data_IF_653433856519
#
_entry.id   IF_653433856519
#
_cell.length_a   1.000
_cell.length_b   1.000
_cell.length_c   1.000
_cell.angle_alpha   90.00
_cell.angle_beta   90.00
_cell.angle_gamma   90.00
#
_symmetry.space_group_name_H-M   'P 1'
#
loop_
_entity.id
_entity.type
_entity.pdbx_description
1 polymer ?
#
# COMPACT_ATOMS: atom_id res chain seq x y z
N UNK A 1 11.72 -13.40 -19.75
CA UNK A 1 9.73 -12.18 -19.72
C UNK A 1 9.39 -11.82 -19.01
N UNK A 2 9.33 -10.26 -18.90
CA UNK A 2 9.51 -9.26 -19.73
C UNK A 2 10.38 -8.24 -18.56
N UNK A 3 11.55 -7.47 -19.89
CA UNK A 3 11.79 -6.11 -19.48
C UNK A 3 10.78 -5.09 -19.81
N UNK A 4 10.16 -4.22 -18.94
CA UNK A 4 9.77 -2.89 -19.15
C UNK A 4 9.41 -1.98 -18.65
N UNK A 5 10.44 -1.63 -17.27
CA UNK A 5 10.26 -0.82 -16.64
C UNK A 5 11.01 0.71 -16.89
N UNK A 6 10.83 0.68 -17.84
CA UNK A 6 11.97 1.74 -18.62
C UNK A 6 11.33 3.22 -18.97
N UNK A 7 10.32 3.85 -18.01
CA UNK A 7 9.89 5.08 -18.03
C UNK A 7 11.23 6.06 -18.48
N UNK A 8 10.59 7.23 -19.05
CA UNK A 8 11.60 8.28 -19.65
C UNK A 8 12.07 9.42 -18.09
N UNK A 9 11.55 9.12 -16.86
CA UNK A 9 12.15 9.97 -16.20
C UNK A 9 13.30 9.22 -16.06
N UNK A 10 14.39 10.52 -15.93
CA UNK A 10 16.12 9.68 -15.12
C UNK A 10 15.80 9.86 -13.36
N UNK A 11 14.86 9.26 -12.87
CA UNK A 11 15.02 8.94 -11.76
C UNK A 11 15.30 7.59 -11.64
N UNK A 12 16.24 7.19 -10.27
CA UNK A 12 16.12 5.50 -10.11
C UNK A 12 14.53 5.03 -9.99
N UNK A 13 13.63 4.85 -10.70
CA UNK A 13 12.68 4.53 -10.17
C UNK A 13 12.00 3.08 -9.47
N UNK A 14 13.26 2.11 -9.69
CA UNK A 14 13.28 0.99 -8.78
C UNK A 14 13.42 1.38 -7.68
N UNK A 15 14.15 2.89 -6.92
CA UNK A 15 14.36 3.03 -5.59
C UNK A 15 13.02 3.50 -5.30
N UNK A 16 12.58 4.46 -6.09
CA UNK A 16 11.17 4.89 -5.91
C UNK A 16 9.70 3.65 -6.05
N UNK A 17 9.85 3.31 -6.33
CA UNK A 17 8.80 2.06 -6.43
C UNK A 17 8.97 1.54 -5.33
N UNK A 18 10.30 1.10 -4.35
CA UNK A 18 10.28 0.35 -2.87
C UNK A 18 9.52 1.19 -1.81
N UNK A 19 10.12 2.88 -2.21
CA UNK A 19 9.71 3.82 -1.11
C UNK A 19 8.14 3.83 -1.28
N UNK A 20 7.76 4.16 -2.57
CA UNK A 20 6.42 3.99 -2.65
C UNK A 20 5.20 2.84 -2.10
N UNK A 21 6.19 1.74 -1.87
CA UNK A 21 5.66 0.56 -1.09
C UNK A 21 5.56 0.57 0.58
N UNK A 22 6.63 1.00 0.78
CA UNK A 22 6.87 1.32 2.61
C UNK A 22 5.79 2.45 2.66
N UNK A 23 5.83 3.71 2.12
CA UNK A 23 4.23 4.85 1.85
C UNK A 23 3.00 3.88 2.42
N UNK A 24 3.27 3.19 1.38
CA UNK A 24 1.50 2.28 1.38
C UNK A 24 1.22 1.62 2.20
N UNK A 25 2.45 0.66 2.75
CA UNK A 25 1.87 -0.46 3.74
C UNK A 25 2.40 0.02 5.67
N UNK A 26 2.25 1.82 5.86
CA UNK A 26 2.28 2.14 6.57
C UNK A 26 3.18 2.01 7.96
N UNK A 27 4.53 1.84 7.18
CA UNK A 27 6.21 1.21 7.86
C UNK A 27 6.15 2.52 8.48
N UNK A 28 6.19 4.18 7.59
CA UNK A 28 6.74 5.11 7.96
C UNK A 28 5.71 5.75 8.82
N UNK A 29 6.29 6.97 9.47
CA UNK A 29 5.58 8.29 10.57
C UNK A 29 5.24 8.66 9.52
N UNK A 30 4.44 9.78 9.68
CA UNK A 30 3.34 11.09 8.89
C UNK A 30 4.50 11.86 8.30
N UNK A 31 5.57 11.96 9.05
CA UNK A 31 6.80 13.19 8.63
C UNK A 31 7.41 12.57 7.34
N UNK A 32 7.63 10.89 7.67
CA UNK A 32 8.17 10.43 6.98
C UNK A 32 7.48 9.70 5.09
N UNK A 33 6.09 10.04 5.81
CA UNK A 33 5.21 9.71 4.58
C UNK A 33 4.95 11.23 3.43
N UNK A 34 4.97 12.30 4.54
CA UNK A 34 5.20 13.83 3.54
C UNK A 34 6.75 14.20 3.06
N UNK A 35 7.80 13.79 3.75
CA UNK A 35 8.61 14.02 2.79
C UNK A 35 9.15 12.88 1.69
N UNK A 36 9.10 12.04 1.43
CA UNK A 36 8.39 11.03 0.61
C UNK A 36 7.68 11.85 -0.59
N UNK A 37 6.50 12.06 -0.03
CA UNK A 37 5.19 12.67 -1.19
C UNK A 37 6.06 13.68 -2.35
N UNK A 38 6.75 14.46 -1.31
CA UNK A 38 7.36 15.36 -1.67
C UNK A 38 8.94 15.35 -2.55
N UNK A 39 9.27 14.14 -1.97
CA UNK A 39 10.29 13.11 -3.04
C UNK A 39 9.81 13.03 -4.40
N UNK A 40 8.72 12.23 -4.40
CA UNK A 40 7.87 11.87 -5.60
C UNK A 40 7.26 12.70 -6.81
N UNK A 41 6.79 14.04 -5.98
CA UNK A 41 6.73 15.00 -6.65
C UNK A 41 7.36 16.04 -7.32
N UNK A 42 8.67 15.47 -7.10
CA UNK A 42 9.94 16.44 -7.77
C UNK A 42 9.66 16.12 -9.05
N UNK A 43 9.38 14.71 -9.57
CA UNK A 43 8.72 14.09 -10.85
C UNK A 43 7.62 13.99 -11.21
N UNK A 44 6.72 14.40 -12.16
CA UNK A 44 5.44 14.25 -12.24
C UNK A 44 4.98 12.94 -13.03
N UNK A 45 6.03 12.31 -13.35
CA UNK A 45 5.94 10.78 -14.12
C UNK A 45 5.80 10.10 -12.99
N UNK A 46 6.65 10.11 -11.54
CA UNK A 46 5.70 9.18 -10.29
C UNK A 46 5.34 9.87 -9.90
N UNK A 47 4.51 11.12 -9.58
CA UNK A 47 3.99 11.77 -8.87
C UNK A 47 2.31 10.85 -9.61
N UNK A 48 2.52 11.03 -10.89
CA UNK A 48 1.20 10.42 -11.79
C UNK A 48 0.99 8.93 -10.97
N UNK A 49 2.10 8.22 -11.09
CA UNK A 49 1.85 7.14 -10.81
C UNK A 49 1.40 6.94 -9.05
N UNK A 50 1.82 7.64 -8.15
CA UNK A 50 1.84 8.04 -6.67
C UNK A 50 0.10 8.27 -6.54
N UNK A 51 -0.59 9.08 -7.78
CA UNK A 51 -1.82 9.37 -7.78
C UNK A 51 -2.68 8.61 -8.00
N UNK A 52 -2.28 7.31 -8.98
CA UNK A 52 -3.21 6.14 -9.09
C UNK A 52 -2.89 5.17 -8.33
N UNK A 53 -1.96 4.99 -7.50
CA UNK A 53 -1.98 3.86 -6.45
C UNK A 53 -2.88 3.83 -5.40
N UNK A 54 -2.71 5.92 -4.94
CA UNK A 54 -3.50 6.25 -4.18
C UNK A 54 -5.34 6.50 -4.35
N UNK A 55 -5.69 6.51 -5.48
CA UNK A 55 -7.03 6.15 -5.99
C UNK A 55 -7.51 4.60 -6.02
N UNK A 56 -6.45 4.25 -6.30
CA UNK A 56 -6.68 2.50 -5.81
C UNK A 56 -6.89 2.27 -4.73
N UNK A 57 -6.13 2.34 -3.96
CA UNK A 57 -6.07 2.48 -2.62
C UNK A 57 -7.16 2.91 -1.50
N UNK A 58 -7.55 4.34 -1.92
CA UNK A 58 -8.97 5.22 -1.69
C UNK A 58 -9.91 4.15 -2.10
N UNK A 59 -10.00 3.42 -3.31
CA UNK A 59 -11.70 2.79 -3.52
C UNK A 59 -11.11 1.46 -2.99
N UNK A 60 -10.19 0.91 -2.86
CA UNK A 60 -9.99 -0.33 -2.05
C UNK A 60 -10.45 0.02 -0.54
N UNK A 61 -9.75 1.01 -0.19
CA UNK A 61 -10.81 1.28 1.50
C UNK A 61 -12.09 1.69 1.31
N UNK A 62 -12.24 2.36 0.46
CA UNK A 62 -14.27 2.15 0.29
C UNK A 62 -15.19 0.98 0.24
N UNK A 63 -14.74 0.15 -0.32
CA UNK A 63 -15.18 -1.27 -1.14
C UNK A 63 -14.75 -2.27 0.51
N UNK A 64 -13.55 -2.07 1.36
CA UNK A 64 -13.40 -3.19 2.27
C UNK A 64 -13.83 -2.60 3.73
N UNK A 65 -14.12 -1.48 3.16
CA UNK A 65 -15.17 -0.81 5.00
C UNK A 65 -16.44 -1.22 5.12
N UNK A 66 -16.65 -2.39 3.81
CA UNK A 66 -18.10 -2.84 4.24
C UNK A 66 -18.02 -4.76 4.42
N UNK A 67 -16.73 -4.97 4.43
CA UNK A 67 -16.67 -6.45 5.03
C UNK A 67 -15.68 -6.48 6.03
N UNK A 68 -17.09 -6.43 7.34
CA UNK A 68 -16.38 -7.34 8.75
C UNK A 68 -16.05 -8.53 8.44
N UNK A 69 -15.32 -9.08 8.76
CA UNK A 69 -14.93 -9.66 8.64
C UNK A 69 -16.45 -11.27 8.94
N UNK A 70 -16.62 -11.95 8.36
CA UNK A 70 -18.14 -12.49 9.24
C UNK A 70 -18.13 -13.05 10.45
N UNK A 71 -18.74 -12.65 11.61
CA UNK A 71 -19.31 -12.92 12.57
C UNK A 71 -18.79 -14.37 13.14
N UNK A 72 -19.25 -15.39 11.83
CA UNK A 72 -18.90 -16.59 11.98
C UNK A 72 -17.99 -16.97 11.99
N UNK A 73 -16.38 -16.29 10.80
CA UNK A 73 -15.38 -16.68 11.07
C UNK A 73 -14.66 -16.26 12.18
N UNK A 74 -15.09 -15.05 13.08
CA UNK A 74 -13.97 -14.70 14.28
C UNK A 74 -14.44 -15.80 15.44
N UNK A 75 -15.61 -15.93 15.42
CA UNK A 75 -16.23 -17.17 16.35
C UNK A 75 -15.76 -18.74 15.77
N UNK A 76 -15.45 -19.24 14.88
CA UNK A 76 -15.27 -20.24 14.55
C UNK A 76 -13.20 -20.06 15.27
N UNK A 77 -12.52 -19.06 14.69
CA UNK A 77 -11.00 -18.90 14.84
C UNK A 77 -11.07 -19.08 16.52
N UNK A 78 -11.88 -17.91 17.14
CA UNK A 78 -11.82 -18.05 18.49
C UNK A 78 -12.06 -18.88 19.52
N UNK A 79 -12.91 -20.36 18.70
CA UNK A 79 -13.02 -21.53 18.86
C UNK A 79 -12.35 -22.33 19.29
N UNK A 80 -11.44 -22.20 17.98
CA UNK A 80 -10.21 -23.24 18.12
C UNK A 80 -9.04 -22.77 18.78
N UNK A 81 -9.03 -21.32 18.63
CA UNK A 81 -7.84 -20.96 18.97
C UNK A 81 -7.97 -21.70 20.59
N UNK A 82 -9.13 -21.71 21.73
CA UNK A 82 -9.26 -21.91 22.52
C UNK A 82 -8.83 -23.69 23.59
N UNK A 83 -9.00 -24.50 22.03
CA UNK A 83 -9.31 -25.50 22.15
C UNK A 83 -7.44 -25.93 22.04
N UNK A 84 -6.72 -24.89 21.11
CA UNK A 84 -5.35 -25.83 21.11
C UNK A 84 -4.67 -25.15 22.08
N UNK A 85 -4.89 -24.59 23.30
CA UNK A 85 -4.34 -24.04 24.61
C UNK A 85 -5.06 -24.82 25.74
N UNK A 86 -5.73 -25.74 25.72
CA UNK A 86 -6.21 -26.69 26.61
C UNK A 86 -5.68 -27.81 26.52
#
# INVERSE_FOLDING_TARGET
MSDSDKEPCGCQCTEVQGEMSELFDAALSPQECEALRQKIASCPECFSRLEREEAIRALMRSCCGADHAPVMLRQKITAQIRIVRG
#
